data_IF_490732744716
#
_entry.id   IF_490732744716
#
_cell.length_a   1.000
_cell.length_b   1.000
_cell.length_c   1.000
_cell.angle_alpha   90.00
_cell.angle_beta   90.00
_cell.angle_gamma   90.00
#
_symmetry.space_group_name_H-M   'P 1'
#
loop_
_entity.id
_entity.type
_entity.pdbx_description
1 polymer ?
#
# COMPACT_ATOMS: atom_id res chain seq x y z
N UNK A 1 34.57 44.54 38.11
CA UNK A 1 33.79 44.52 36.98
C UNK A 1 33.01 43.30 36.56
N UNK A 2 31.96 43.02 36.99
CA UNK A 2 30.82 41.42 36.94
C UNK A 2 30.59 41.39 35.07
N UNK A 3 31.13 40.40 34.80
CA UNK A 3 30.95 40.36 33.35
C UNK A 3 28.95 40.34 32.87
N UNK A 4 28.56 41.02 31.74
CA UNK A 4 26.84 41.22 31.76
C UNK A 4 27.01 39.44 31.42
N UNK A 5 25.70 38.87 32.00
CA UNK A 5 25.19 37.18 31.32
C UNK A 5 24.45 37.68 29.94
N UNK A 6 25.14 36.80 29.04
CA UNK A 6 24.37 36.88 27.60
C UNK A 6 22.91 36.42 27.56
N UNK A 7 21.75 36.75 27.06
CA UNK A 7 20.57 36.83 26.58
C UNK A 7 20.52 35.31 26.33
N UNK A 8 19.67 34.76 26.48
CA UNK A 8 19.26 33.31 25.87
C UNK A 8 18.96 33.39 24.58
N UNK A 9 19.60 32.80 23.36
CA UNK A 9 18.59 32.79 21.67
C UNK A 9 16.96 32.53 21.81
N UNK A 10 16.25 33.11 21.12
CA UNK A 10 15.12 33.20 21.00
C UNK A 10 14.80 31.74 19.94
N UNK A 11 13.65 31.13 20.96
CA UNK A 11 13.35 29.74 20.46
C UNK A 11 13.41 29.16 18.79
N UNK A 12 13.87 28.64 18.42
CA UNK A 12 13.84 28.63 16.80
C UNK A 12 12.13 28.33 16.47
N UNK A 13 12.12 29.26 15.61
CA UNK A 13 10.55 29.22 14.73
C UNK A 13 10.53 27.59 14.40
N UNK A 14 9.03 27.43 14.53
CA UNK A 14 8.63 25.63 14.19
C UNK A 14 8.68 25.69 12.55
N UNK A 15 9.65 24.45 12.26
CA UNK A 15 9.90 23.78 11.38
C UNK A 15 8.74 24.00 10.00
N UNK A 16 8.96 24.63 9.47
CA UNK A 16 7.87 24.96 8.36
C UNK A 16 7.79 23.70 7.65
N UNK A 17 6.53 22.66 7.80
CA UNK A 17 6.40 21.25 7.32
C UNK A 17 6.38 21.82 5.75
N UNK A 18 7.42 20.82 5.03
CA UNK A 18 7.54 20.40 3.72
C UNK A 18 6.07 20.44 2.89
N UNK A 19 5.46 21.24 1.70
CA UNK A 19 4.09 20.73 1.21
C UNK A 19 3.96 19.11 1.21
N UNK A 20 2.95 18.40 1.69
CA UNK A 20 2.60 17.00 1.51
C UNK A 20 2.68 17.08 -0.27
N UNK A 21 4.11 15.57 -0.05
CA UNK A 21 3.86 15.05 -1.48
C UNK A 21 2.66 13.98 -2.25
N UNK A 22 2.85 13.56 -3.14
CA UNK A 22 1.77 12.67 -3.70
C UNK A 22 2.07 11.61 -3.06
N UNK A 23 3.19 10.71 -2.56
CA UNK A 23 3.20 9.52 -2.13
C UNK A 23 2.73 9.46 -0.29
N UNK A 24 2.33 11.04 0.33
CA UNK A 24 1.78 11.47 1.76
C UNK A 24 0.20 11.16 1.37
N UNK A 25 -0.27 11.92 0.27
CA UNK A 25 -1.77 11.53 -0.10
C UNK A 25 -2.21 10.28 -0.11
N UNK A 26 -1.10 9.25 -1.21
CA UNK A 26 -1.32 8.26 -0.83
C UNK A 26 -1.46 7.23 -0.02
N UNK A 27 -0.44 7.30 1.17
CA UNK A 27 -0.47 6.94 2.36
C UNK A 27 -1.11 7.00 2.66
N UNK A 28 -2.14 8.29 3.17
CA UNK A 28 -3.04 8.43 3.91
C UNK A 28 -4.19 8.24 3.46
N UNK A 29 -4.47 7.39 2.22
CA UNK A 29 -5.55 6.58 1.97
C UNK A 29 -5.51 5.46 1.84
N UNK A 30 -4.32 5.14 1.76
CA UNK A 30 -3.76 3.25 1.65
C UNK A 30 -2.96 2.62 3.01
N UNK A 31 -1.80 3.52 3.09
CA UNK A 31 -0.79 2.81 4.10
C UNK A 31 -0.98 2.40 5.38
N UNK A 32 -2.12 2.09 5.66
CA UNK A 32 -2.03 1.41 6.84
C UNK A 32 -2.19 0.35 6.20
N UNK A 33 -1.51 -0.97 7.26
CA UNK A 33 -1.05 -2.22 7.14
C UNK A 33 -2.36 -2.62 6.96
N UNK A 34 -3.24 -2.97 7.81
CA UNK A 34 -4.66 -3.64 7.68
C UNK A 34 -5.77 -3.17 6.36
N UNK A 35 -5.60 -2.26 5.93
CA UNK A 35 -5.95 -1.76 4.16
C UNK A 35 -5.16 -2.18 3.42
N UNK A 36 -3.87 -2.22 3.41
CA UNK A 36 -3.09 -3.12 2.13
C UNK A 36 -3.38 -4.63 2.49
N UNK A 37 -3.48 -5.32 3.98
CA UNK A 37 -3.80 -6.77 3.42
C UNK A 37 -5.38 -6.59 3.19
N UNK A 38 -5.98 -5.85 3.58
CA UNK A 38 -7.02 -6.39 2.78
C UNK A 38 -7.49 -6.25 1.39
N UNK A 39 -6.60 -5.16 0.88
CA UNK A 39 -6.63 -5.04 -0.68
C UNK A 39 -6.47 -6.35 -1.04
N UNK A 40 -4.76 -6.74 -0.34
CA UNK A 40 -4.30 -7.95 -0.85
C UNK A 40 -5.48 -9.60 -1.15
N UNK A 41 -6.54 -9.16 -0.10
CA UNK A 41 -7.26 -10.65 0.00
C UNK A 41 -8.17 -10.38 -0.73
N UNK A 42 -8.42 -9.19 -1.50
CA UNK A 42 -9.49 -8.84 -2.36
C UNK A 42 -9.01 -9.08 -3.92
N UNK A 43 -7.89 -8.85 -3.81
CA UNK A 43 -7.05 -9.39 -5.24
C UNK A 43 -7.65 -10.67 -5.95
N UNK A 44 -7.38 -11.49 -4.78
CA UNK A 44 -8.18 -13.18 -5.57
C UNK A 44 -9.65 -12.92 -5.74
N UNK A 45 -10.43 -12.36 -5.31
CA UNK A 45 -11.78 -11.97 -5.45
C UNK A 45 -13.16 -11.31 -4.77
N UNK A 46 -13.90 -11.00 -4.71
CA UNK A 46 -15.48 -10.46 -3.66
C UNK A 46 -15.10 -11.45 -2.88
N UNK A 47 -15.05 -10.80 -1.40
CA UNK A 47 -14.81 -11.53 -0.24
C UNK A 47 -16.36 -11.25 0.40
N UNK A 48 -16.94 -11.72 1.47
CA UNK A 48 -17.78 -11.15 2.46
C UNK A 48 -17.01 -11.05 3.69
N UNK A 49 -17.52 -10.67 4.34
CA UNK A 49 -16.48 -9.83 6.06
C UNK A 49 -16.16 -10.92 6.34
N UNK A 50 -16.48 -12.07 6.89
CA UNK A 50 -15.99 -13.63 7.74
C UNK A 50 -15.07 -13.87 6.98
N UNK A 51 -15.05 -14.20 5.57
CA UNK A 51 -13.95 -14.30 5.03
C UNK A 51 -12.98 -13.74 4.89
N UNK A 52 -13.14 -12.28 5.27
CA UNK A 52 -11.93 -11.34 5.10
C UNK A 52 -11.21 -11.20 6.25
N UNK A 53 -11.60 -11.78 7.52
CA UNK A 53 -11.24 -11.85 8.93
C UNK A 53 -10.37 -12.73 8.79
N UNK A 54 -10.80 -14.52 8.32
CA UNK A 54 -9.78 -15.69 8.16
C UNK A 54 -9.01 -14.81 7.45
N UNK A 55 -8.76 -14.87 6.12
CA UNK A 55 -7.92 -14.33 5.13
C UNK A 55 -6.87 -13.38 5.35
N UNK A 56 -7.24 -12.66 5.75
CA UNK A 56 -6.22 -11.43 6.18
C UNK A 56 -5.46 -11.98 7.87
N UNK A 57 -5.78 -12.38 8.85
CA UNK A 57 -5.53 -13.41 10.10
C UNK A 57 -5.41 -12.29 11.04
N UNK A 58 -5.61 -12.22 12.06
CA UNK A 58 -4.83 -11.56 13.64
C UNK A 58 -5.86 -9.82 13.23
N UNK A 59 -6.66 -9.57 12.38
CA UNK A 59 -7.13 -8.20 12.22
C UNK A 59 -8.64 -8.42 13.24
N UNK A 60 -8.71 -7.42 14.20
CA UNK A 60 -9.90 -7.66 14.96
C UNK A 60 -11.11 -7.29 14.05
N UNK A 61 -12.44 -7.63 14.22
CA UNK A 61 -13.25 -7.00 13.32
C UNK A 61 -14.22 -5.58 13.70
N UNK A 62 -13.63 -5.25 14.64
CA UNK A 62 -13.89 -3.67 14.24
C UNK A 62 -13.15 -3.10 13.91
N UNK A 63 -11.60 -3.35 13.56
CA UNK A 63 -11.16 -2.90 12.95
C UNK A 63 -11.07 -3.43 11.41
N UNK A 64 -11.05 -3.93 11.08
CA UNK A 64 -11.53 -5.08 9.81
C UNK A 64 -13.07 -4.09 9.62
N UNK A 65 -13.59 -3.49 9.82
CA UNK A 65 -15.21 -3.23 9.95
C UNK A 65 -14.61 -1.68 9.58
N UNK A 66 -13.87 -0.93 10.83
CA UNK A 66 -13.47 0.69 10.23
C UNK A 66 -12.14 0.74 9.00
N UNK A 67 -11.69 -0.26 8.70
CA UNK A 67 -11.08 -0.20 7.18
C UNK A 67 -11.95 0.07 5.81
N UNK A 68 -12.85 -1.39 5.96
CA UNK A 68 -14.05 -1.59 4.82
C UNK A 68 -14.38 0.14 4.75
N UNK A 69 -14.63 0.51 5.98
CA UNK A 69 -15.63 2.04 5.67
C UNK A 69 -14.66 2.97 4.99
N UNK A 70 -13.92 3.07 5.21
CA UNK A 70 -12.72 4.11 5.02
C UNK A 70 -11.95 3.63 3.39
N UNK A 71 -11.61 2.40 3.49
CA UNK A 71 -11.44 2.18 1.85
C UNK A 71 -12.70 2.17 0.57
N UNK A 72 -13.98 2.02 1.38
CA UNK A 72 -15.06 2.06 0.34
C UNK A 72 -15.41 3.85 0.39
N UNK A 73 -15.08 4.51 1.47
CA UNK A 73 -14.76 6.11 1.39
C UNK A 73 -13.79 6.25 -0.31
N UNK A 74 -12.75 6.03 0.42
CA UNK A 74 -11.64 6.01 -0.58
C UNK A 74 -11.55 5.88 -2.15
N UNK A 75 -12.87 5.32 -2.33
CA UNK A 75 -13.47 4.32 -3.65
C UNK A 75 -12.47 3.15 -4.06
N UNK A 76 -11.50 2.50 -2.92
CA UNK A 76 -10.94 1.41 -3.14
C UNK A 76 -11.23 0.44 -3.12
N UNK A 77 -12.41 0.48 -2.45
CA UNK A 77 -13.94 -0.97 -2.34
C UNK A 77 -15.13 -0.11 -2.35
N UNK A 78 -15.70 -1.59 -3.25
CA UNK A 78 -17.52 -1.13 -3.10
C UNK A 78 -18.01 -2.22 -2.38
N UNK A 79 -18.70 -1.94 -1.58
CA UNK A 79 -19.96 -2.88 -0.78
C UNK A 79 -21.39 -3.33 -1.34
N UNK A 80 -21.22 -4.62 -1.37
CA UNK A 80 -22.60 -4.84 -2.80
C UNK A 80 -23.62 -5.44 -1.60
N UNK A 81 -24.62 -5.35 -1.08
CA UNK A 81 -25.60 -6.07 -0.22
C UNK A 81 -25.87 -7.18 -1.16
N UNK A 82 -25.86 -8.37 -0.04
CA UNK A 82 -26.43 -9.58 -0.76
C UNK A 82 -27.49 -9.93 0.15
N UNK A 83 -28.01 -9.55 1.30
CA UNK A 83 -29.29 -9.84 2.50
C UNK A 83 -29.39 -8.42 3.09
N UNK A 84 -30.92 -8.25 2.91
CA UNK A 84 -31.35 -7.01 3.80
C UNK A 84 -31.59 -6.96 5.06
N UNK A 85 -31.82 -8.60 5.69
CA UNK A 85 -32.35 -8.55 6.68
C UNK A 85 -31.67 -9.75 7.65
N UNK A 86 -30.64 -10.01 8.14
CA UNK A 86 -29.93 -8.95 8.79
C UNK A 86 -28.85 -7.98 7.36
N UNK A 87 -28.96 -7.22 7.42
CA UNK A 87 -27.63 -6.30 6.55
C UNK A 87 -26.49 -7.43 6.03
N UNK A 88 -25.96 -7.89 5.00
CA UNK A 88 -24.78 -8.43 4.99
C UNK A 88 -24.41 -8.55 3.34
N UNK A 89 -22.60 -7.87 3.21
CA UNK A 89 -22.28 -7.31 2.33
C UNK A 89 -21.15 -8.41 2.06
N UNK A 90 -21.17 -8.30 0.35
CA UNK A 90 -19.64 -8.17 -0.20
C UNK A 90 -19.03 -7.60 -0.89
N UNK A 91 -17.88 -7.50 -0.45
CA UNK A 91 -16.73 -6.73 -0.72
C UNK A 91 -16.00 -7.01 -1.86
N UNK A 92 -15.75 -5.76 -2.80
CA UNK A 92 -14.65 -5.99 -4.09
C UNK A 92 -13.90 -4.93 -4.24
N UNK A 93 -13.20 -5.14 -4.77
CA UNK A 93 -11.97 -4.03 -5.24
C UNK A 93 -13.05 -3.15 -6.66
N UNK A 94 -12.45 -1.46 -6.60
CA UNK A 94 -13.36 -1.01 -7.69
C UNK A 94 -11.66 -0.99 -8.79
N UNK A 95 -12.36 -0.05 -9.96
CA UNK A 95 -10.84 0.04 -10.54
C UNK A 95 -9.47 0.44 -10.08
N UNK A 96 -9.78 1.38 -9.14
CA UNK A 96 -8.23 2.42 -8.78
C UNK A 96 -8.28 1.28 -7.96
N UNK A 97 -8.96 0.42 -6.99
CA UNK A 97 -8.90 -1.09 -6.08
C UNK A 97 -7.33 -1.87 -6.77
N UNK A 98 -8.16 -2.05 -7.95
CA UNK A 98 -7.13 -2.89 -9.02
C UNK A 98 -5.91 -2.59 -9.46
N UNK A 99 -5.36 -1.14 -9.36
CA UNK A 99 -4.17 -0.38 -9.84
C UNK A 99 -3.17 -0.98 -8.59
N UNK A 100 -4.06 -1.17 -7.18
CA UNK A 100 -3.04 -1.52 -6.28
C UNK A 100 -2.32 -3.02 -6.51
N UNK A 101 -3.06 -3.70 -7.45
CA UNK A 101 -1.58 -4.72 -7.59
C UNK A 101 -0.65 -4.87 -7.71
N UNK A 102 0.22 -3.72 -8.43
CA UNK A 102 1.33 -3.83 -8.70
C UNK A 102 2.10 -3.07 -7.99
N UNK A 103 1.78 -2.03 -6.74
CA UNK A 103 2.26 -1.37 -5.87
C UNK A 103 2.68 -2.67 -4.74
N UNK A 104 1.43 -3.51 -4.54
CA UNK A 104 1.30 -4.68 -3.40
C UNK A 104 2.20 -6.03 -3.87
N UNK A 105 2.61 -6.01 -5.17
CA UNK A 105 3.24 -7.00 -5.18
C UNK A 105 5.20 -6.73 -5.28
N UNK A 106 5.33 -4.89 -5.52
CA UNK A 106 6.50 -4.44 -5.79
C UNK A 106 6.87 -4.10 -4.23
N UNK A 107 5.99 -4.31 -3.57
CA UNK A 107 6.47 -3.86 -1.72
C UNK A 107 6.49 -5.54 -1.12
N UNK A 108 6.03 -6.43 -1.70
CA UNK A 108 6.20 -7.85 -1.19
C UNK A 108 7.52 -8.44 -2.15
N UNK A 109 7.95 -8.46 -3.40
CA UNK A 109 9.26 -8.25 -3.53
C UNK A 109 10.18 -7.66 -2.77
N UNK A 110 9.87 -6.42 -2.55
CA UNK A 110 11.16 -6.00 -1.48
C UNK A 110 11.17 -6.85 -0.21
N UNK A 111 10.06 -6.90 0.63
CA UNK A 111 9.80 -7.26 1.50
C UNK A 111 10.41 -8.96 1.79
N UNK A 112 10.55 -9.46 0.32
CA UNK A 112 11.34 -10.96 0.29
C UNK A 112 12.80 -10.72 -0.16
N UNK A 113 13.34 -9.89 -0.24
CA UNK A 113 14.37 -9.90 -0.51
C UNK A 113 14.93 -9.17 0.85
N UNK A 114 14.77 -8.18 1.48
CA UNK A 114 15.22 -7.81 2.88
C UNK A 114 14.72 -8.29 4.35
N UNK A 115 13.50 -8.98 4.31
CA UNK A 115 12.85 -9.49 5.25
C UNK A 115 13.30 -11.02 5.41
N UNK A 116 12.82 -10.94 7.25
CA UNK A 116 12.87 -12.63 7.68
C UNK A 116 11.36 -12.95 7.07
N UNK A 117 11.65 -14.30 5.91
CA UNK A 117 10.09 -14.41 5.89
C UNK A 117 9.58 -15.58 6.97
N UNK A 118 8.36 -15.63 7.27
CA UNK A 118 7.76 -16.58 8.20
C UNK A 118 8.09 -17.74 7.52
N UNK A 119 8.19 -18.98 8.00
CA UNK A 119 8.49 -20.25 8.11
C UNK A 119 7.39 -20.93 7.38
N UNK A 120 7.87 -21.33 5.97
CA UNK A 120 6.35 -21.64 5.34
C UNK A 120 5.98 -20.75 4.27
N UNK A 121 6.41 -19.48 3.73
CA UNK A 121 6.39 -18.85 3.14
C UNK A 121 6.78 -19.14 1.86
N UNK A 122 6.47 -18.67 0.71
CA UNK A 122 7.16 -19.10 -0.70
C UNK A 122 8.08 -18.13 -0.77
N UNK A 123 9.47 -18.55 -1.26
CA UNK A 123 10.64 -17.74 -1.18
C UNK A 123 10.47 -16.72 -2.37
N UNK A 124 9.28 -16.74 -3.34
CA UNK A 124 9.17 -16.65 -4.42
C UNK A 124 7.83 -15.46 -4.61
N UNK A 125 8.13 -14.22 -3.90
CA UNK A 125 6.94 -13.12 -3.75
C UNK A 125 7.00 -12.97 -5.36
N UNK A 126 7.34 -12.62 -6.11
CA UNK A 126 7.92 -13.04 -7.40
C UNK A 126 6.43 -13.66 -7.96
N UNK A 127 6.37 -13.00 -9.61
CA UNK A 127 5.58 -14.03 -10.27
C UNK A 127 6.55 -14.64 -11.62
N UNK A 128 5.93 -15.83 -11.92
CA UNK A 128 6.54 -16.22 -12.67
C UNK A 128 6.52 -16.22 -13.90
N UNK A 129 7.33 -16.54 -15.02
CA UNK A 129 6.83 -16.78 -16.42
C UNK A 129 6.17 -17.97 -16.89
N UNK A 130 4.77 -18.07 -16.83
CA UNK A 130 3.62 -19.52 -17.08
C UNK A 130 5.02 -20.52 -18.29
N UNK A 131 5.57 -19.69 -19.42
CA UNK A 131 6.12 -20.41 -20.27
C UNK A 131 7.40 -21.10 -20.00
N UNK A 132 8.36 -20.72 -19.02
CA UNK A 132 9.89 -20.96 -18.50
C UNK A 132 9.95 -20.38 -17.41
N UNK A 133 9.29 -20.84 -16.33
CA UNK A 133 9.19 -20.00 -15.36
C UNK A 133 10.45 -19.67 -14.32
N UNK A 134 10.63 -18.72 -15.40
CA UNK A 134 11.33 -17.29 -14.62
C UNK A 134 10.88 -16.70 -14.00
N UNK A 135 11.48 -16.08 -12.96
CA UNK A 135 10.97 -14.62 -12.03
C UNK A 135 10.98 -13.52 -13.00
N UNK A 136 9.93 -12.88 -13.00
CA UNK A 136 9.59 -11.51 -13.67
C UNK A 136 9.72 -10.27 -12.59
N UNK A 137 10.35 -9.71 -13.61
CA UNK A 137 10.97 -7.92 -12.74
C UNK A 137 10.67 -7.24 -12.97
N UNK A 138 10.20 -6.56 -12.42
CA UNK A 138 9.58 -4.74 -12.37
C UNK A 138 10.72 -3.78 -13.83
N UNK A 139 10.48 -3.50 -14.28
CA UNK A 139 11.32 -2.52 -15.32
C UNK A 139 10.05 -1.40 -15.76
N UNK A 140 10.73 -0.26 -15.53
CA UNK A 140 10.51 0.92 -16.37
C UNK A 140 10.46 1.11 -18.28
N UNK A 141 9.25 0.83 -18.23
CA UNK A 141 9.18 1.04 -19.58
C UNK A 141 8.73 2.43 -20.59
N UNK A 142 9.27 3.33 -21.23
CA UNK A 142 9.00 3.93 -21.87
C UNK A 142 7.94 3.72 -23.18
N UNK A 143 6.46 4.15 -23.70
CA UNK A 143 5.75 4.18 -24.47
C UNK A 143 6.33 4.59 -25.70
N UNK A 144 7.00 5.87 -25.63
CA UNK A 144 7.00 6.75 -26.88
C UNK A 144 8.32 6.23 -27.25
N UNK A 145 9.53 5.75 -26.68
CA UNK A 145 10.78 5.43 -27.21
C UNK A 145 10.72 3.87 -27.56
N UNK A 146 9.33 3.05 -26.74
CA UNK A 146 9.28 1.84 -27.09
C UNK A 146 10.52 0.81 -26.00
N UNK A 147 10.79 0.55 -25.00
CA UNK A 147 12.43 0.69 -24.99
C UNK A 147 12.05 0.73 -23.04
N UNK A 148 12.56 -0.08 -22.65
CA UNK A 148 13.07 -0.38 -21.15
C UNK A 148 14.02 0.54 -20.36
N UNK A 149 13.40 1.81 -19.33
CA UNK A 149 14.42 2.89 -19.20
C UNK A 149 15.16 2.12 -17.67
N UNK A 150 16.54 2.53 -17.70
CA UNK A 150 16.79 2.08 -16.56
C UNK A 150 17.00 3.03 -15.34
N UNK A 151 17.14 2.73 -14.35
CA UNK A 151 16.94 3.97 -13.21
C UNK A 151 18.16 4.88 -13.17
N UNK A 152 18.83 4.84 -13.73
CA UNK A 152 20.21 6.02 -13.72
C UNK A 152 19.64 7.11 -15.31
N UNK A 153 19.07 6.43 -15.84
CA UNK A 153 18.14 7.28 -17.29
C UNK A 153 16.90 8.25 -16.74
N UNK A 154 16.62 8.02 -15.44
CA UNK A 154 15.22 9.10 -14.66
C UNK A 154 15.44 9.80 -14.15
N UNK A 155 15.35 10.96 -14.14
CA UNK A 155 14.72 12.17 -12.94
C UNK A 155 13.77 11.81 -11.96
N UNK A 156 13.08 10.52 -12.16
CA UNK A 156 11.93 10.46 -11.68
C UNK A 156 11.70 10.05 -9.91
N UNK A 157 12.91 9.52 -9.01
CA UNK A 157 12.80 9.13 -7.98
C UNK A 157 13.24 10.25 -7.06
N UNK A 158 13.25 11.21 -7.50
CA UNK A 158 13.70 12.36 -6.50
C UNK A 158 12.25 13.42 -6.21
N UNK A 159 11.37 12.99 -6.67
CA UNK A 159 9.99 13.68 -6.70
C UNK A 159 8.72 13.15 -6.09
N UNK A 160 9.11 11.59 -5.12
CA UNK A 160 7.91 11.38 -4.73
C UNK A 160 7.71 11.56 -3.13
#
# INVERSE_FOLDING_TARGET
MPRPLASPAPPASPATLAPPTVLDAALDRVGDRWSLLVVAALLVGARRFNDLLEDVGGIAPNVLSKRLKHLEHEGVVVATPYSRRPPRFTYQLTASGLELADVLRVLAQWGASHGHLPAGSSEHGGRAHDACGTALETRWYCPTCARVVDDDEGDGLLHL
#
